data_IF_339723900377
#
_entry.id   IF_339723900377
#
_cell.length_a   1.000
_cell.length_b   1.000
_cell.length_c   1.000
_cell.angle_alpha   90.00
_cell.angle_beta   90.00
_cell.angle_gamma   90.00
#
_symmetry.space_group_name_H-M   'P 1'
#
loop_
_entity.id
_entity.type
_entity.pdbx_description
1 polymer ?
#
# COMPACT_ATOMS: atom_id res chain seq x y z
N UNK A 1 6.73 39.93 -47.52
CA UNK A 1 7.30 38.51 -47.33
C UNK A 1 7.75 39.28 -45.68
N UNK A 2 6.61 38.28 -44.62
CA UNK A 2 6.34 38.54 -42.89
C UNK A 2 7.09 36.75 -42.75
N UNK A 3 8.49 36.73 -42.22
CA UNK A 3 8.73 35.33 -42.13
C UNK A 3 7.96 34.90 -40.56
N UNK A 4 7.45 33.87 -40.66
CA UNK A 4 6.35 32.91 -39.98
C UNK A 4 7.30 32.59 -39.25
N UNK A 5 7.13 32.63 -37.09
CA UNK A 5 8.07 32.27 -36.50
C UNK A 5 7.48 31.44 -35.83
N UNK A 6 6.00 30.25 -35.59
CA UNK A 6 5.46 29.95 -34.81
C UNK A 6 5.45 28.31 -34.82
N UNK A 7 6.63 27.92 -34.37
CA UNK A 7 6.34 25.67 -34.00
C UNK A 7 7.62 25.95 -33.26
N UNK A 8 7.93 26.14 -31.82
CA UNK A 8 9.33 26.28 -30.67
C UNK A 8 8.94 25.83 -29.17
N UNK A 9 7.33 25.65 -29.66
CA UNK A 9 6.71 26.45 -27.92
C UNK A 9 6.22 25.27 -27.61
N UNK A 10 5.65 24.19 -27.79
CA UNK A 10 4.56 22.89 -27.88
C UNK A 10 5.50 21.76 -27.39
N UNK A 11 6.70 21.98 -27.03
CA UNK A 11 7.57 20.55 -26.89
C UNK A 11 7.94 20.48 -25.60
N UNK A 12 8.20 21.92 -24.94
CA UNK A 12 8.37 22.01 -23.29
C UNK A 12 7.15 21.82 -22.03
N UNK A 13 6.06 22.12 -22.41
CA UNK A 13 4.73 21.94 -21.30
C UNK A 13 4.89 20.22 -21.18
N UNK A 14 5.06 19.31 -21.64
CA UNK A 14 4.32 18.29 -21.53
C UNK A 14 4.83 17.08 -20.57
N UNK A 15 6.67 18.14 -20.02
CA UNK A 15 7.46 17.74 -18.74
C UNK A 15 7.02 18.21 -17.58
N UNK A 16 5.72 19.05 -17.04
CA UNK A 16 6.07 19.79 -16.24
C UNK A 16 4.51 19.37 -15.43
N UNK A 17 3.69 18.84 -15.83
CA UNK A 17 2.75 18.28 -14.96
C UNK A 17 3.15 16.34 -14.60
N UNK A 18 4.02 16.60 -13.80
CA UNK A 18 3.78 15.58 -12.83
C UNK A 18 3.10 15.79 -11.97
N UNK A 19 1.48 14.81 -11.57
CA UNK A 19 0.74 14.92 -10.78
C UNK A 19 1.54 14.75 -9.16
N UNK A 20 1.11 15.89 -8.51
CA UNK A 20 1.98 15.07 -7.17
C UNK A 20 1.37 14.38 -6.20
N UNK A 21 2.18 13.26 -5.92
CA UNK A 21 1.77 12.43 -5.09
C UNK A 21 0.57 12.66 -4.10
N UNK A 22 -0.84 12.07 -4.44
CA UNK A 22 -1.66 12.58 -3.44
C UNK A 22 -2.49 13.35 -4.23
N UNK A 23 -2.51 13.89 -5.49
CA UNK A 23 -3.24 14.45 -5.88
C UNK A 23 -4.44 14.23 -6.64
N UNK A 24 -5.79 14.70 -6.65
CA UNK A 24 -7.29 14.19 -7.00
C UNK A 24 -7.15 13.17 -8.22
N UNK A 25 -7.19 12.12 -8.31
CA UNK A 25 -7.33 11.36 -9.53
C UNK A 25 -5.96 10.35 -9.49
N UNK A 26 -5.04 10.47 -8.98
CA UNK A 26 -3.48 9.33 -8.56
C UNK A 26 -4.72 8.17 -8.49
N UNK A 27 -3.77 6.90 -9.30
CA UNK A 27 -4.59 5.85 -9.24
C UNK A 27 -3.22 5.03 -8.90
N UNK A 28 -3.67 3.81 -8.52
CA UNK A 28 -2.21 2.64 -8.39
C UNK A 28 -2.12 2.39 -9.76
N UNK A 29 -2.80 1.90 -10.62
CA UNK A 29 -2.04 1.90 -12.04
C UNK A 29 -0.42 2.33 -12.68
N UNK A 30 -1.22 4.20 -12.17
CA UNK A 30 0.11 5.12 -12.55
C UNK A 30 1.43 5.00 -11.91
N UNK A 31 1.65 4.17 -10.75
CA UNK A 31 2.67 3.63 -9.90
C UNK A 31 3.23 2.21 -10.82
N UNK A 32 2.79 1.96 -11.07
CA UNK A 32 3.00 0.55 -12.10
C UNK A 32 3.61 0.85 -13.87
N UNK A 33 2.88 1.61 -14.71
CA UNK A 33 2.84 2.28 -15.82
C UNK A 33 4.05 2.88 -15.85
N UNK A 34 4.60 2.76 -17.14
CA UNK A 34 5.88 3.84 -17.14
C UNK A 34 7.50 3.06 -17.18
N UNK A 35 8.73 3.91 -17.55
CA UNK A 35 9.81 3.75 -17.59
C UNK A 35 10.69 4.26 -16.42
N UNK A 36 10.22 4.69 -15.12
CA UNK A 36 10.50 5.20 -13.93
C UNK A 36 11.09 4.36 -13.13
N UNK A 37 12.19 4.49 -12.23
CA UNK A 37 12.43 3.42 -11.40
C UNK A 37 11.48 3.14 -10.38
N UNK A 38 10.58 4.02 -9.82
CA UNK A 38 9.71 3.98 -8.92
C UNK A 38 8.56 2.52 -9.69
N UNK A 39 8.14 2.41 -11.02
CA UNK A 39 7.71 2.03 -11.45
C UNK A 39 8.33 0.05 -11.87
N UNK A 40 10.15 0.14 -11.68
CA UNK A 40 10.12 -1.36 -11.59
C UNK A 40 9.73 -1.58 -10.38
N UNK A 41 10.40 -0.65 -9.42
CA UNK A 41 10.02 -1.30 -8.29
C UNK A 41 8.39 -1.75 -8.20
N UNK A 42 8.03 -0.94 -8.35
CA UNK A 42 6.25 -1.68 -7.94
C UNK A 42 6.31 -2.96 -8.82
N UNK A 43 6.29 -2.84 -10.15
CA UNK A 43 6.42 -4.43 -11.19
C UNK A 43 7.28 -5.24 -10.21
N UNK A 44 8.33 -5.44 -9.80
CA UNK A 44 9.15 -6.34 -9.10
C UNK A 44 8.24 -6.73 -7.86
N UNK A 45 7.45 -5.76 -7.07
CA UNK A 45 6.80 -6.28 -5.77
C UNK A 45 5.48 -6.99 -6.75
N UNK A 46 4.63 -6.21 -7.11
CA UNK A 46 3.65 -7.23 -7.94
C UNK A 46 3.89 -8.41 -8.61
N UNK A 47 4.80 -8.61 -8.87
CA UNK A 47 5.73 -10.26 -9.36
C UNK A 47 6.04 -10.90 -8.03
N UNK A 48 6.60 -10.52 -7.39
CA UNK A 48 6.27 -11.58 -6.00
C UNK A 48 4.95 -12.05 -5.38
N UNK A 49 4.08 -10.67 -5.17
CA UNK A 49 2.85 -10.92 -4.28
C UNK A 49 1.95 -11.98 -5.84
N UNK A 50 2.06 -11.69 -6.99
CA UNK A 50 1.60 -12.98 -7.33
C UNK A 50 2.02 -14.35 -7.42
N UNK A 51 3.43 -14.03 -7.41
CA UNK A 51 4.14 -15.89 -7.21
C UNK A 51 3.23 -16.58 -5.79
N UNK A 52 3.61 -15.44 -4.58
CA UNK A 52 3.29 -15.64 -3.41
C UNK A 52 1.83 -15.99 -3.30
N UNK A 53 0.67 -15.99 -3.88
CA UNK A 53 -0.40 -15.90 -3.96
C UNK A 53 -0.55 -17.15 -5.40
N UNK A 54 0.16 -17.54 -5.88
CA UNK A 54 -0.10 -18.75 -7.00
C UNK A 54 0.49 -19.80 -5.98
N UNK A 55 1.48 -19.65 -5.11
CA UNK A 55 2.06 -20.68 -4.03
C UNK A 55 0.90 -21.46 -2.99
N UNK A 56 0.25 -20.42 -2.71
CA UNK A 56 -1.10 -20.65 -1.79
C UNK A 56 -1.67 -21.84 -2.52
N UNK A 57 -2.05 -22.61 -1.72
CA UNK A 57 -2.91 -23.90 -1.93
C UNK A 57 -4.63 -23.13 -1.32
N UNK A 58 -5.13 -22.47 -2.60
CA UNK A 58 -6.35 -22.08 -2.06
C UNK A 58 -7.50 -22.61 -2.92
N UNK A 59 -8.60 -22.92 -2.57
CA UNK A 59 -9.33 -23.46 -2.88
C UNK A 59 -10.35 -23.12 -4.55
N UNK A 60 -11.00 -23.44 -4.95
CA UNK A 60 -11.38 -22.89 -6.77
C UNK A 60 -12.70 -21.64 -5.94
N UNK A 61 -13.46 -22.18 -5.50
CA UNK A 61 -14.80 -21.64 -4.68
C UNK A 61 -13.38 -20.68 -3.32
N UNK A 62 -14.18 -19.31 -3.16
CA UNK A 62 -13.88 -18.32 -2.06
C UNK A 62 -13.78 -16.98 -2.46
N UNK A 63 -13.10 -16.25 -1.14
CA UNK A 63 -13.62 -15.07 -1.29
C UNK A 63 -12.26 -13.98 -0.86
N UNK A 64 -12.38 -13.09 -1.58
CA UNK A 64 -10.69 -12.27 -1.18
C UNK A 64 -11.07 -10.70 -1.14
N UNK A 65 -10.50 -10.23 -0.37
CA UNK A 65 -10.76 -8.46 0.26
C UNK A 65 -9.53 -7.84 0.32
N UNK A 66 -9.49 -6.97 -0.62
CA UNK A 66 -8.08 -5.65 -0.69
C UNK A 66 -8.39 -4.89 -0.10
N UNK A 67 -7.69 -4.43 1.11
CA UNK A 67 -8.26 -3.19 2.10
C UNK A 67 -7.01 -1.93 1.53
N UNK A 68 -7.15 -1.07 0.88
CA UNK A 68 -6.53 0.19 0.33
C UNK A 68 -7.10 -0.10 -1.12
N UNK A 69 -7.73 -0.90 -1.62
CA UNK A 69 -7.73 -1.20 -3.35
C UNK A 69 -7.72 0.10 -4.37
N UNK A 70 -7.79 1.23 -3.64
CA UNK A 70 -7.51 2.11 -4.77
C UNK A 70 -8.56 1.89 -5.69
N UNK A 71 -8.27 2.50 -7.48
CA UNK A 71 -8.96 1.90 -8.07
C UNK A 71 -9.49 0.51 -8.74
N UNK A 72 -9.13 -0.27 -7.70
CA UNK A 72 -9.66 -2.13 -8.32
C UNK A 72 -8.14 -2.58 -8.90
N UNK A 73 -6.88 -1.66 -9.52
CA UNK A 73 -5.94 -1.95 -10.50
C UNK A 73 -5.23 -3.45 -10.05
N UNK A 74 -4.68 -3.61 -8.66
CA UNK A 74 -4.69 -4.92 -8.33
C UNK A 74 -5.44 -6.12 -8.37
N UNK A 75 -6.56 -5.70 -7.76
CA UNK A 75 -7.34 -6.81 -7.74
C UNK A 75 -7.94 -7.20 -9.18
N UNK A 76 -8.29 -6.23 -10.24
CA UNK A 76 -8.63 -6.89 -11.70
C UNK A 76 -7.33 -7.76 -12.26
N UNK A 77 -5.72 -7.25 -12.08
CA UNK A 77 -4.37 -8.15 -12.24
C UNK A 77 -4.87 -9.72 -11.58
N UNK A 78 -5.29 -9.48 -10.20
CA UNK A 78 -5.29 -11.03 -10.02
C UNK A 78 -6.47 -11.94 -10.42
N UNK A 79 -7.58 -10.86 -10.42
CA UNK A 79 -8.50 -11.96 -11.14
C UNK A 79 -7.83 -12.35 -12.93
N UNK A 80 -7.47 -11.39 -13.12
CA UNK A 80 -7.38 -12.13 -14.17
C UNK A 80 -6.12 -13.11 -15.38
N UNK A 81 -5.31 -13.34 -13.79
CA UNK A 81 -4.23 -13.73 -14.40
C UNK A 81 -4.05 -15.11 -12.96
N UNK A 82 -5.16 -15.11 -11.68
CA UNK A 82 -4.99 -15.99 -11.19
C UNK A 82 -6.51 -17.08 -10.78
N UNK A 83 -7.44 -16.00 -10.53
CA UNK A 83 -8.44 -16.53 -10.63
C UNK A 83 -9.65 -16.31 -11.35
N UNK A 84 -9.61 -16.34 -13.01
CA UNK A 84 -10.77 -16.09 -13.79
C UNK A 84 -11.13 -17.44 -14.18
N UNK A 85 -10.89 -18.66 -13.91
CA UNK A 85 -11.43 -19.74 -13.70
C UNK A 85 -11.73 -20.48 -12.90
N UNK A 86 -11.81 -19.65 -11.55
CA UNK A 86 -12.45 -19.84 -10.31
C UNK A 86 -13.24 -19.20 -9.72
N UNK A 87 -14.43 -19.59 -8.84
CA UNK A 87 -15.86 -18.78 -8.00
C UNK A 87 -15.33 -18.12 -7.34
N UNK A 88 -14.58 -17.09 -7.30
CA UNK A 88 -14.24 -16.56 -6.15
C UNK A 88 -15.06 -15.31 -6.25
N UNK A 89 -15.31 -14.67 -5.15
CA UNK A 89 -15.56 -13.56 -5.20
C UNK A 89 -14.95 -12.02 -4.26
N UNK A 90 -14.98 -11.34 -5.22
CA UNK A 90 -14.12 -10.04 -4.48
C UNK A 90 -14.39 -8.42 -3.76
N UNK A 91 -13.33 -8.03 -2.99
CA UNK A 91 -14.34 -7.19 -1.79
C UNK A 91 -13.20 -6.15 -1.91
N UNK A 92 -13.31 -4.66 -2.29
CA UNK A 92 -12.66 -3.74 -2.28
C UNK A 92 -12.83 -2.71 -1.39
N UNK A 93 -11.75 -2.36 -0.36
CA UNK A 93 -12.29 -1.44 0.42
C UNK A 93 -11.02 -0.30 0.47
N UNK A 94 -11.45 1.32 0.21
CA UNK A 94 -10.68 2.03 0.33
C UNK A 94 -11.61 3.69 0.86
N UNK A 95 -11.03 4.13 1.42
CA UNK A 95 -11.10 5.89 2.18
C UNK A 95 -11.68 6.62 0.93
N UNK A 96 -11.00 6.38 -0.09
CA UNK A 96 -10.83 7.20 -1.27
C UNK A 96 -12.44 7.53 -2.37
N UNK A 97 -13.81 7.76 -2.29
CA UNK A 97 -14.74 7.41 -2.86
C UNK A 97 -14.72 8.06 -4.20
N UNK A 98 -13.99 8.99 -4.63
CA UNK A 98 -13.46 9.01 -6.31
C UNK A 98 -12.58 8.11 -7.06
N UNK A 99 -11.66 7.12 -6.11
CA UNK A 99 -11.16 6.21 -6.57
C UNK A 99 -11.81 4.96 -6.92
N UNK A 100 -12.97 4.66 -6.34
CA UNK A 100 -13.61 3.56 -5.90
C UNK A 100 -14.39 3.93 -6.94
N UNK A 101 -15.07 5.42 -7.42
CA UNK A 101 -15.64 5.30 -8.52
C UNK A 101 -15.36 4.97 -9.84
N UNK A 102 -13.69 4.42 -10.42
CA UNK A 102 -13.62 4.19 -11.31
C UNK A 102 -13.18 2.71 -11.45
N UNK A 103 -14.07 2.21 -10.26
CA UNK A 103 -13.64 0.58 -10.28
C UNK A 103 -14.64 -0.12 -11.33
N UNK A 104 -15.54 0.59 -11.69
CA UNK A 104 -16.59 0.03 -12.65
C UNK A 104 -15.79 0.23 -14.02
N UNK A 105 -14.85 0.41 -14.19
CA UNK A 105 -13.73 0.25 -15.82
C UNK A 105 -13.03 -0.79 -15.42
N UNK A 106 -12.86 -1.70 -14.66
CA UNK A 106 -12.24 -3.09 -14.43
C UNK A 106 -12.75 -3.97 -14.99
N UNK A 107 -14.16 -4.21 -14.92
CA UNK A 107 -15.05 -5.06 -14.99
C UNK A 107 -14.70 -6.39 -14.46
N UNK A 108 -14.52 -6.39 -13.06
CA UNK A 108 -14.18 -7.84 -12.32
C UNK A 108 -15.61 -8.58 -11.91
N UNK A 109 -15.67 -9.72 -12.73
CA UNK A 109 -17.10 -10.12 -11.95
C UNK A 109 -16.98 -10.97 -10.54
N UNK A 110 -17.82 -10.27 -10.10
CA UNK A 110 -18.93 -10.75 -8.65
C UNK A 110 -17.55 -9.81 -7.81
N UNK A 111 -17.59 -8.61 -7.97
CA UNK A 111 -16.81 -7.96 -7.26
C UNK A 111 -17.80 -6.74 -6.53
N UNK A 112 -17.29 -6.60 -5.38
CA UNK A 112 -18.33 -5.32 -4.82
C UNK A 112 -17.06 -4.12 -4.27
N UNK A 113 -17.04 -3.33 -4.13
CA UNK A 113 -16.53 -2.32 -3.68
C UNK A 113 -17.02 -1.09 -2.61
N UNK A 114 -16.55 -0.98 -1.93
CA UNK A 114 -16.85 -0.24 -0.39
C UNK A 114 -16.19 0.88 -0.23
N UNK A 115 -16.48 1.86 0.58
CA UNK A 115 -16.09 3.15 1.39
C UNK A 115 -15.74 2.64 2.38
N UNK A 116 -14.29 2.20 2.98
CA UNK A 116 -13.92 2.05 4.54
C UNK A 116 -12.61 3.15 4.71
N UNK A 117 -12.56 3.63 6.09
CA UNK A 117 -11.96 3.66 6.91
C UNK A 117 -11.29 3.23 7.73
N UNK A 118 -9.93 2.39 7.96
CA UNK A 118 -8.75 1.65 8.26
C UNK A 118 -8.80 2.26 10.01
N UNK A 119 -9.00 3.38 10.11
CA UNK A 119 -8.86 4.45 11.59
C UNK A 119 -10.19 4.10 12.47
N UNK A 120 -10.97 3.40 11.85
CA UNK A 120 -12.69 3.04 12.35
C UNK A 120 -12.26 1.67 13.31
N UNK A 121 -13.32 1.62 14.09
CA UNK A 121 -13.35 0.27 14.72
C UNK A 121 -14.52 -0.60 13.65
N UNK A 122 -13.88 -1.83 13.80
CA UNK A 122 -14.94 -2.83 12.80
C UNK A 122 -15.43 -2.62 11.67
N UNK A 123 -14.61 -2.56 11.07
CA UNK A 123 -14.84 -1.67 9.12
C UNK A 123 -15.93 -3.53 8.39
N UNK A 124 -15.48 -4.11 8.72
CA UNK A 124 -15.88 -5.50 8.52
C UNK A 124 -16.23 -6.48 9.18
N UNK A 125 -17.03 -7.25 9.36
CA UNK A 125 -17.57 -8.31 10.13
C UNK A 125 -16.30 -9.63 10.03
N UNK A 126 -15.84 -10.37 11.30
CA UNK A 126 -14.70 -11.19 11.36
C UNK A 126 -14.95 -12.13 10.55
N UNK A 127 -13.49 -12.62 10.47
CA UNK A 127 -14.17 -14.00 9.24
C UNK A 127 -14.79 -13.81 8.56
N UNK A 128 -14.81 -13.20 7.70
CA UNK A 128 -15.30 -13.30 5.93
C UNK A 128 -15.25 -13.42 4.91
N UNK A 129 -13.90 -13.38 5.09
CA UNK A 129 -12.57 -13.61 3.29
C UNK A 129 -11.19 -14.80 4.06
N UNK A 130 -11.64 -15.82 2.81
CA UNK A 130 -10.50 -16.79 2.74
C UNK A 130 -9.09 -15.98 2.32
N UNK A 131 -8.88 -15.00 1.56
CA UNK A 131 -7.67 -14.03 1.20
C UNK A 131 -8.00 -12.73 1.03
N UNK A 132 -7.11 -12.33 2.46
CA UNK A 132 -6.98 -10.94 2.65
C UNK A 132 -5.81 -10.08 2.02
N UNK A 133 -5.93 -9.02 1.70
CA UNK A 133 -4.87 -8.53 0.73
C UNK A 133 -4.81 -6.73 1.72
N UNK A 134 -3.49 -6.22 1.91
CA UNK A 134 -3.35 -4.89 2.36
C UNK A 134 -2.19 -4.49 2.28
N UNK A 135 -1.85 -4.11 1.01
CA UNK A 135 -0.93 -3.67 0.18
C UNK A 135 -0.29 -2.14 0.48
N UNK A 136 1.08 -1.40 0.71
CA UNK A 136 1.32 -0.08 1.28
C UNK A 136 -0.09 0.88 1.44
N UNK A 137 -0.97 0.01 2.75
CA UNK A 137 -1.95 1.02 3.13
C UNK A 137 -1.75 1.35 4.54
N UNK A 138 -1.55 0.49 5.27
CA UNK A 138 -1.32 0.61 6.72
C UNK A 138 -0.63 1.57 7.21
N UNK A 139 0.61 1.84 6.57
CA UNK A 139 1.34 2.84 6.86
C UNK A 139 0.86 4.52 6.36
N UNK A 140 -0.64 4.43 5.82
CA UNK A 140 -0.94 5.46 5.61
C UNK A 140 -2.17 5.80 6.35
N UNK A 141 -2.45 4.89 7.18
CA UNK A 141 -3.79 5.32 7.92
C UNK A 141 -2.93 6.15 9.73
N UNK A 142 -4.10 7.19 10.06
CA UNK A 142 -3.81 7.55 11.42
C UNK A 142 -3.30 6.65 12.33
N UNK A 143 -3.84 5.49 12.17
CA UNK A 143 -4.01 4.13 13.33
C UNK A 143 -3.37 2.90 12.70
N UNK A 144 -2.08 3.29 12.56
CA UNK A 144 -2.01 1.34 11.58
C UNK A 144 -2.03 0.34 12.36
N UNK A 145 -1.88 0.56 14.10
CA UNK A 145 -2.92 -0.97 14.73
C UNK A 145 -4.11 -1.24 14.30
N UNK A 146 -4.59 -0.02 14.77
CA UNK A 146 -6.32 -0.49 14.48
C UNK A 146 -6.56 -1.14 12.69
N UNK A 147 -5.77 -0.47 12.05
CA UNK A 147 -5.81 -0.88 10.54
C UNK A 147 -5.33 -2.37 10.48
N UNK A 148 -4.21 -2.71 10.85
CA UNK A 148 -3.66 -4.15 11.04
C UNK A 148 -4.98 -4.94 11.39
N UNK A 149 -4.92 -4.45 12.65
CA UNK A 149 -6.25 -5.54 13.40
C UNK A 149 -7.54 -6.20 12.89
N UNK A 150 -7.86 -4.42 11.95
CA UNK A 150 -9.20 -4.83 11.07
C UNK A 150 -8.64 -5.66 10.09
N UNK A 151 -7.74 -5.53 9.53
CA UNK A 151 -7.32 -6.44 8.38
C UNK A 151 -7.50 -7.93 8.56
N UNK A 152 -6.84 -8.23 9.64
CA UNK A 152 -6.15 -9.95 10.28
C UNK A 152 -8.01 -10.56 10.76
N UNK A 153 -8.30 -9.27 11.43
CA UNK A 153 -9.96 -10.09 12.13
C UNK A 153 -10.87 -10.47 10.86
N UNK A 154 -10.45 -9.57 9.70
CA UNK A 154 -11.32 -10.01 8.24
C UNK A 154 -11.53 -11.36 7.92
N UNK A 155 -9.88 -11.85 7.92
CA UNK A 155 -9.91 -13.15 7.62
C UNK A 155 -10.31 -14.26 8.43
N UNK A 156 -10.97 -15.48 7.94
CA UNK A 156 -11.66 -16.64 8.16
C UNK A 156 -10.20 -17.48 8.86
N UNK A 157 -10.50 -18.27 9.61
CA UNK A 157 -9.65 -19.32 10.34
C UNK A 157 -9.86 -20.01 8.81
N UNK A 158 -8.01 -20.52 9.01
CA UNK A 158 -7.29 -21.06 8.21
C UNK A 158 -7.20 -20.19 6.60
N UNK A 159 -7.73 -18.80 6.38
CA UNK A 159 -7.36 -18.01 5.34
C UNK A 159 -5.82 -17.40 5.36
N UNK A 160 -5.65 -16.67 4.65
CA UNK A 160 -4.53 -16.10 4.37
C UNK A 160 -4.45 -14.36 4.57
N UNK A 161 -3.54 -13.71 5.02
CA UNK A 161 -3.64 -12.27 5.04
C UNK A 161 -2.02 -12.09 4.39
N UNK A 162 -1.57 -11.47 2.82
CA UNK A 162 -0.67 -11.01 2.41
C UNK A 162 -0.91 -8.90 2.91
N UNK A 163 -0.14 -8.89 3.57
CA UNK A 163 0.20 -7.70 4.07
C UNK A 163 1.45 -6.94 3.72
N UNK A 164 1.25 -5.90 3.62
CA UNK A 164 2.97 -5.33 2.96
C UNK A 164 3.33 -4.03 3.99
N UNK A 165 4.37 -3.55 3.95
CA UNK A 165 4.64 -2.07 4.44
C UNK A 165 6.06 -1.73 4.21
N UNK A 166 6.18 -0.40 4.15
CA UNK A 166 7.57 0.16 3.44
C UNK A 166 8.61 0.02 4.75
N UNK A 167 9.59 -0.68 4.23
CA UNK A 167 11.09 -0.17 5.28
C UNK A 167 11.61 1.30 5.20
N UNK A 168 11.55 1.76 6.06
CA UNK A 168 12.16 3.49 5.76
C UNK A 168 13.00 3.58 6.89
N UNK A 169 13.42 2.64 7.79
CA UNK A 169 15.03 2.58 8.92
C UNK A 169 16.05 2.23 7.97
N UNK A 170 16.65 3.24 9.10
CA UNK A 170 18.53 2.68 8.80
C UNK A 170 19.03 3.50 7.55
N UNK A 171 19.99 2.91 6.69
CA UNK A 171 20.75 2.94 5.67
C UNK A 171 19.64 3.10 4.56
N UNK A 172 18.19 2.43 4.33
CA UNK A 172 17.39 2.29 3.55
C UNK A 172 16.22 3.66 3.54
N UNK A 173 15.86 4.03 4.55
CA UNK A 173 15.24 5.44 4.78
C UNK A 173 15.92 6.56 4.46
N UNK A 174 17.33 6.42 4.55
CA UNK A 174 18.40 7.49 4.29
C UNK A 174 18.75 7.57 2.44
N UNK A 175 18.58 6.49 2.03
CA UNK A 175 18.93 6.02 0.85
C UNK A 175 17.49 7.04 -0.30
N UNK A 176 16.17 6.34 0.77
CA UNK A 176 14.79 6.78 0.20
C UNK A 176 15.08 8.61 -0.04
N UNK A 177 15.36 8.94 1.64
CA UNK A 177 15.15 10.81 1.57
C UNK A 177 15.75 11.05 0.48
N UNK A 178 17.33 10.25 0.07
CA UNK A 178 18.38 11.24 -0.56
C UNK A 178 17.82 10.96 -2.12
N UNK A 179 17.26 10.02 -2.82
CA UNK A 179 16.99 9.97 -3.60
C UNK A 179 15.56 10.90 -4.10
N UNK A 180 14.76 11.05 -3.03
CA UNK A 180 13.56 12.24 -2.99
C UNK A 180 14.40 13.45 -3.45
N UNK A 181 15.39 13.84 -2.46
CA UNK A 181 15.66 14.79 -2.61
C UNK A 181 16.46 15.06 -4.39
N UNK A 182 17.07 14.26 -4.42
CA UNK A 182 17.54 14.45 -5.81
C UNK A 182 16.93 14.83 -7.14
N UNK A 183 15.67 14.02 -7.08
CA UNK A 183 14.32 14.01 -7.78
C UNK A 183 13.74 15.34 -7.49
N UNK A 184 13.87 16.39 -6.38
CA UNK A 184 13.10 17.18 -6.14
C UNK A 184 11.27 16.50 -5.85
N UNK A 185 11.31 15.52 -5.71
CA UNK A 185 9.71 14.65 -4.84
C UNK A 185 10.25 14.99 -3.41
N UNK A 186 9.41 15.60 -2.48
CA UNK A 186 9.14 16.40 -1.33
C UNK A 186 7.84 15.78 -0.77
N UNK A 187 7.54 14.57 -0.83
CA UNK A 187 6.04 14.45 -0.63
C UNK A 187 5.94 14.81 0.93
N UNK A 188 6.76 15.12 1.85
CA UNK A 188 6.91 15.47 3.15
C UNK A 188 6.98 16.91 3.89
N UNK A 189 7.26 18.12 2.77
CA UNK A 189 7.78 19.11 3.12
C UNK A 189 6.68 19.58 3.76
N UNK A 190 5.52 19.80 3.56
CA UNK A 190 4.17 20.34 4.15
C UNK A 190 4.28 19.72 5.78
N UNK A 191 4.24 18.44 5.66
CA UNK A 191 3.81 17.73 6.76
C UNK A 191 5.15 17.27 8.00
N UNK A 192 5.91 17.84 7.65
CA UNK A 192 7.44 18.35 9.16
C UNK A 192 6.20 19.15 9.71
N UNK A 193 5.35 19.82 9.69
CA UNK A 193 4.50 21.01 11.17
C UNK A 193 5.77 21.37 11.74
N UNK A 194 6.89 22.31 11.34
CA UNK A 194 7.66 22.83 11.72
C UNK A 194 8.77 21.70 12.55
N UNK A 195 8.86 20.70 12.40
CA UNK A 195 10.03 19.68 12.86
C UNK A 195 10.84 19.94 12.02
N UNK A 196 11.96 19.28 12.48
CA UNK A 196 13.26 19.53 11.68
C UNK A 196 13.55 18.48 10.75
N UNK A 197 13.37 18.48 9.22
CA UNK A 197 13.83 17.54 8.48
C UNK A 197 15.14 16.48 9.22
N UNK A 198 16.36 17.39 9.61
CA UNK A 198 17.61 16.93 9.94
C UNK A 198 17.29 16.28 11.11
N UNK A 199 16.66 16.53 12.12
CA UNK A 199 16.10 15.54 13.28
C UNK A 199 15.57 14.53 12.52
N UNK A 200 14.60 14.08 11.76
CA UNK A 200 14.05 13.43 11.21
C UNK A 200 14.93 12.25 10.26
N UNK A 201 15.61 12.92 9.59
CA UNK A 201 17.29 12.07 9.26
C UNK A 201 18.38 11.32 10.05
N UNK A 202 18.52 12.17 11.03
CA UNK A 202 19.50 11.48 12.05
C UNK A 202 18.81 10.44 12.43
N UNK A 203 17.20 10.53 13.35
CA UNK A 203 16.50 9.52 14.04
C UNK A 203 16.13 7.92 12.57
N UNK A 204 15.87 8.63 11.25
CA UNK A 204 15.60 7.50 10.64
C UNK A 204 16.98 6.98 10.81
N UNK A 205 18.47 7.85 10.42
CA UNK A 205 19.61 6.44 10.31
C UNK A 205 20.07 5.88 11.60
N UNK A 206 19.37 6.37 12.87
CA UNK A 206 19.86 5.72 13.79
C UNK A 206 19.24 5.02 14.47
N UNK A 207 18.20 4.72 13.61
CA UNK A 207 16.98 3.73 14.26
C UNK A 207 16.18 4.28 15.21
N UNK A 208 16.48 5.41 15.55
CA UNK A 208 15.68 6.53 16.96
C UNK A 208 14.22 6.56 16.31
N UNK A 209 13.32 7.36 17.20
CA UNK A 209 11.83 7.44 17.48
C UNK A 209 11.86 8.50 16.15
N UNK A 210 11.54 7.58 15.36
CA UNK A 210 10.75 8.70 14.07
C UNK A 210 9.55 8.68 14.46
N UNK A 211 8.67 7.85 14.88
CA UNK A 211 6.92 7.92 15.42
C UNK A 211 6.84 9.47 15.47
N UNK A 212 7.51 10.47 16.35
CA UNK A 212 7.40 11.46 16.75
C UNK A 212 7.01 12.59 15.54
N UNK A 213 7.40 11.83 14.45
CA UNK A 213 6.88 12.84 13.13
C UNK A 213 5.57 12.33 12.40
N UNK A 214 5.33 11.30 13.30
CA UNK A 214 4.06 11.06 12.63
C UNK A 214 2.61 12.11 12.58
N UNK A 215 1.72 11.99 11.58
CA UNK A 215 0.73 13.30 11.81
C UNK A 215 -0.32 12.11 13.07
N UNK A 216 -0.59 13.52 13.72
CA UNK A 216 -1.81 12.48 14.81
C UNK A 216 -2.74 11.66 13.55
N UNK A 217 -3.53 10.91 14.75
CA UNK A 217 -4.53 10.02 14.01
C UNK A 217 -5.56 11.10 13.57
N UNK A 218 -5.68 11.00 12.20
CA UNK A 218 -6.70 11.49 11.91
C UNK A 218 -7.71 10.51 11.01
N UNK A 219 -9.23 10.65 10.34
CA UNK A 219 -9.78 10.44 9.94
C UNK A 219 -9.08 9.78 7.76
N UNK A 220 -9.28 9.11 7.45
CA UNK A 220 -9.02 9.21 6.61
C UNK A 220 -7.36 8.94 5.86
N UNK A 221 -6.65 9.04 4.79
CA UNK A 221 -5.20 8.83 4.41
C UNK A 221 -4.39 10.00 4.71
N UNK A 222 -3.21 9.76 5.34
CA UNK A 222 -2.22 10.59 5.07
C UNK A 222 -1.26 9.95 4.76
N UNK A 223 0.63 10.79 4.43
CA UNK A 223 1.69 10.43 4.38
C UNK A 223 2.28 9.22 5.13
N UNK A 224 3.08 8.51 4.69
CA UNK A 224 3.86 7.41 5.57
C UNK A 224 5.02 8.00 6.43
N UNK A 225 5.51 9.37 6.46
CA UNK A 225 6.00 9.97 7.93
C UNK A 225 6.14 9.53 8.92
N UNK A 226 7.23 9.03 9.75
CA UNK A 226 7.09 8.60 10.79
C UNK A 226 6.94 7.01 10.70
N UNK A 227 6.10 6.36 10.06
CA UNK A 227 5.72 4.81 9.79
C UNK A 227 7.22 4.38 10.33
N UNK A 228 7.35 3.84 11.63
CA UNK A 228 8.13 2.65 12.29
C UNK A 228 7.95 1.50 11.95
N UNK A 229 8.82 0.57 10.68
CA UNK A 229 8.71 -0.51 10.48
C UNK A 229 8.81 -1.93 11.71
N UNK A 230 9.60 -1.50 12.65
CA UNK A 230 10.12 -2.32 13.63
C UNK A 230 9.09 -2.22 15.15
N UNK A 231 8.56 -0.97 15.37
CA UNK A 231 7.56 -0.99 15.97
C UNK A 231 5.82 -1.67 15.39
N UNK A 232 5.90 -1.48 14.02
CA UNK A 232 4.58 -2.39 13.56
C UNK A 232 5.17 -3.98 13.98
N UNK A 233 6.10 -4.40 13.53
CA UNK A 233 6.39 -5.87 13.63
C UNK A 233 6.19 -6.22 15.24
N UNK A 234 6.96 -5.59 16.10
CA UNK A 234 7.16 -5.38 17.22
C UNK A 234 4.84 -5.76 17.89
N UNK A 235 4.60 -4.57 17.44
CA UNK A 235 3.16 -4.70 17.68
C UNK A 235 2.50 -6.23 16.92
N UNK A 236 2.63 -6.73 15.86
CA UNK A 236 2.25 -7.61 15.04
C UNK A 236 2.29 -8.97 16.15
N UNK A 237 3.48 -9.38 16.79
CA UNK A 237 3.86 -10.10 17.27
C UNK A 237 3.26 -10.55 18.86
N UNK A 238 3.33 -8.84 19.28
CA UNK A 238 2.59 -9.09 20.63
C UNK A 238 1.31 -9.48 20.49
N UNK A 239 0.38 -8.51 19.14
CA UNK A 239 -0.78 -8.27 19.65
C UNK A 239 -1.33 -9.63 18.86
N UNK A 240 -0.88 -10.40 17.57
CA UNK A 240 -1.33 -10.99 16.59
C UNK A 240 -0.98 -12.93 16.91
N UNK A 241 0.50 -13.07 16.78
CA UNK A 241 1.39 -14.16 16.80
C UNK A 241 1.39 -14.67 18.27
N UNK A 242 1.50 -14.25 19.22
CA UNK A 242 1.76 -14.60 20.40
C UNK A 242 0.17 -14.47 21.27
N UNK A 243 -0.78 -14.68 20.69
CA UNK A 243 -2.25 -14.91 21.26
C UNK A 243 -2.60 -16.25 20.49
N UNK A 244 -1.47 -16.34 19.74
CA UNK A 244 -2.23 -17.96 18.91
C UNK A 244 -3.47 -17.96 18.10
N UNK A 245 -3.70 -17.23 17.24
CA UNK A 245 -4.88 -16.82 16.85
C UNK A 245 -4.31 -16.89 15.25
N UNK A 246 -3.19 -16.26 15.26
CA UNK A 246 -2.06 -16.08 13.60
C UNK A 246 -1.27 -16.55 13.74
N UNK A 247 -0.60 -17.00 12.82
CA UNK A 247 0.75 -17.37 12.63
C UNK A 247 1.24 -16.73 11.21
N UNK A 248 2.77 -16.70 11.38
CA UNK A 248 3.71 -16.25 10.18
C UNK A 248 4.45 -17.23 10.20
N UNK A 249 3.43 -17.00 8.57
CA UNK A 249 4.24 -17.67 7.88
C UNK A 249 5.47 -17.63 7.65
N UNK A 250 5.51 -16.32 6.73
CA UNK A 250 7.03 -15.93 5.68
C UNK A 250 6.75 -14.09 6.07
N UNK A 251 8.20 -14.20 5.75
CA UNK A 251 8.55 -12.78 5.18
C UNK A 251 9.22 -12.81 4.24
N UNK A 252 8.23 -12.13 2.75
CA UNK A 252 9.97 -11.58 1.99
C UNK A 252 10.04 -9.96 1.76
N UNK A 253 11.39 -9.69 1.58
CA UNK A 253 11.93 -8.68 1.09
C UNK A 253 12.08 -8.32 -0.32
N UNK A 254 11.13 -7.20 -1.22
CA UNK A 254 10.73 -6.51 -2.49
C UNK A 254 12.84 -5.79 -2.10
N UNK A 255 12.88 -5.89 -3.26
CA UNK A 255 14.11 -4.56 -3.81
C UNK A 255 14.91 -4.38 -2.73
N UNK A 256 15.94 -4.82 -2.93
CA UNK A 256 16.95 -4.19 -2.06
C UNK A 256 16.44 -4.42 0.26
N UNK A 257 15.34 -4.73 0.14
CA UNK A 257 14.58 -4.69 1.56
C UNK A 257 13.69 -3.51 1.75
N UNK A 258 13.58 -2.95 0.59
CA UNK A 258 12.78 -1.46 0.47
C UNK A 258 11.25 -1.78 1.19
N UNK A 259 10.96 -3.02 1.20
CA UNK A 259 9.84 -3.35 1.36
C UNK A 259 9.43 -5.04 1.87
N UNK A 260 8.84 -4.74 3.00
CA UNK A 260 8.56 -6.17 3.76
C UNK A 260 6.97 -6.72 3.02
N UNK A 261 6.79 -8.01 2.50
CA UNK A 261 5.62 -8.57 2.30
C UNK A 261 5.24 -9.83 3.41
N UNK A 262 4.61 -9.80 4.24
CA UNK A 262 3.92 -10.65 5.55
C UNK A 262 3.07 -11.44 5.00
N UNK A 263 3.11 -13.01 4.81
CA UNK A 263 2.54 -13.68 4.39
C UNK A 263 1.69 -14.61 6.36
N UNK A 264 0.28 -14.06 6.66
CA UNK A 264 -0.21 -14.31 7.72
C UNK A 264 -1.69 -15.43 7.61
N UNK A 265 -1.50 -16.76 8.30
CA UNK A 265 -2.81 -17.52 8.70
C UNK A 265 -3.20 -17.22 9.58
N UNK A 266 -4.25 -17.19 9.51
CA UNK A 266 -5.68 -17.61 10.52
C UNK A 266 -5.65 -19.13 11.20
N UNK A 267 -5.04 -19.40 12.36
CA UNK A 267 -5.45 -20.62 12.77
C UNK A 267 -6.70 -20.73 13.77
N UNK A 268 -6.49 -20.15 14.33
CA UNK A 268 -7.96 -19.62 15.53
C UNK A 268 -9.08 -18.50 15.55
#
# INVERSE_FOLDING_TARGET
MRSDTSSRSGKRDFVRQRRKWGSPGWSHRESYEGLHLGAVVHRARLRLILRVIESLNLDNIGSLADFGCSDGFILSLLYEQLFRDREWVFYGFDVKHDLLQRVSERCIPRARFEAADLNEADVTESGQFDLVLCFETVEHTGNYKNAALNVARSCKVGGHILMSAPHEMGWRGVAKFLARKALQIDPYGNFFNGKSQWRYFKETLTNGDIEQFRQPPCKGWGPHLGFDIHRFEAFLEGNLFNRGEYCLVEIYTSFLGFNRLYIIERVA
#
